data_IF_064473025613
#
_entry.id   IF_064473025613
#
_cell.length_a   1.000
_cell.length_b   1.000
_cell.length_c   1.000
_cell.angle_alpha   90.00
_cell.angle_beta   90.00
_cell.angle_gamma   90.00
#
_symmetry.space_group_name_H-M   'P 1'
#
loop_
_entity.id
_entity.type
_entity.pdbx_description
1 polymer ?
#
# COMPACT_ATOMS: atom_id res chain seq x y z
N UNK A 1 22.57 13.27 -40.94
CA UNK A 1 22.60 13.92 -39.63
C UNK A 1 22.80 12.97 -38.63
N UNK A 2 23.20 12.90 -37.37
CA UNK A 2 23.32 11.33 -36.72
C UNK A 2 21.91 11.53 -36.07
N UNK A 3 20.84 10.39 -35.88
CA UNK A 3 20.04 10.82 -35.47
C UNK A 3 20.28 9.96 -33.60
N UNK A 4 19.26 10.36 -32.47
CA UNK A 4 19.68 9.61 -31.73
C UNK A 4 19.38 8.04 -31.56
N UNK A 5 18.80 7.35 -32.65
CA UNK A 5 18.65 6.04 -33.14
C UNK A 5 20.20 5.68 -33.39
N UNK A 6 20.84 6.00 -34.32
CA UNK A 6 22.32 5.86 -34.73
C UNK A 6 23.47 5.50 -33.42
N UNK A 7 22.97 5.85 -32.34
CA UNK A 7 23.92 6.04 -31.27
C UNK A 7 24.00 4.32 -30.77
N UNK A 8 24.89 3.65 -30.13
CA UNK A 8 25.40 2.77 -29.49
C UNK A 8 24.49 2.02 -28.29
N UNK A 9 24.07 1.36 -28.27
CA UNK A 9 23.07 0.97 -27.13
C UNK A 9 23.66 1.61 -25.75
N UNK A 10 25.13 0.73 -25.64
CA UNK A 10 25.69 1.60 -24.47
C UNK A 10 25.37 3.11 -24.10
N UNK A 11 25.84 3.90 -25.04
CA UNK A 11 25.91 5.30 -24.64
C UNK A 11 24.33 5.44 -24.30
N UNK A 12 23.10 5.14 -25.70
CA UNK A 12 21.59 5.51 -25.07
C UNK A 12 21.51 4.99 -23.50
N UNK A 13 21.49 4.33 -23.27
CA UNK A 13 21.73 3.66 -21.65
C UNK A 13 22.35 4.89 -20.51
N UNK A 14 23.42 5.25 -20.70
CA UNK A 14 24.13 5.73 -20.02
C UNK A 14 23.48 7.58 -20.23
N UNK A 15 23.25 7.73 -21.35
CA UNK A 15 22.24 9.29 -21.26
C UNK A 15 20.83 8.90 -20.50
N UNK A 16 20.40 8.20 -21.03
CA UNK A 16 19.10 7.43 -20.48
C UNK A 16 19.34 7.44 -18.67
N UNK A 17 20.10 6.90 -18.28
CA UNK A 17 20.22 6.77 -16.62
C UNK A 17 21.12 8.33 -16.33
N UNK A 18 21.76 8.84 -16.88
CA UNK A 18 22.35 10.48 -16.38
C UNK A 18 21.16 11.76 -16.57
N UNK A 19 20.25 11.61 -17.50
CA UNK A 19 19.14 12.31 -17.85
C UNK A 19 18.16 11.64 -16.76
N UNK A 20 17.75 10.73 -16.72
CA UNK A 20 16.39 10.03 -16.05
C UNK A 20 15.17 10.02 -16.40
N UNK A 21 15.56 10.90 -18.10
CA UNK A 21 14.17 11.46 -18.02
C UNK A 21 13.20 9.81 -18.94
N UNK A 22 12.66 9.63 -18.37
CA UNK A 22 11.74 8.49 -18.40
C UNK A 22 10.52 8.73 -19.74
N UNK A 23 10.38 9.83 -20.26
CA UNK A 23 9.75 9.79 -21.39
C UNK A 23 10.73 9.69 -22.99
N UNK A 24 12.04 9.46 -22.38
CA UNK A 24 12.77 9.05 -23.68
C UNK A 24 12.64 7.54 -24.16
N UNK A 25 12.30 6.25 -23.30
CA UNK A 25 12.01 4.92 -23.96
C UNK A 25 10.57 5.23 -24.39
N UNK A 26 10.05 6.27 -24.35
CA UNK A 26 8.51 6.07 -24.53
C UNK A 26 8.46 6.72 -25.79
N UNK A 27 9.27 7.60 -26.24
CA UNK A 27 9.35 8.46 -27.77
C UNK A 27 8.95 7.83 -28.57
N UNK A 28 10.11 6.75 -28.67
CA UNK A 28 9.82 5.02 -29.97
C UNK A 28 9.93 3.89 -29.25
N UNK A 29 9.43 2.94 -29.86
CA UNK A 29 9.46 1.72 -29.90
C UNK A 29 10.88 0.90 -29.54
N UNK A 30 11.56 1.13 -30.77
CA UNK A 30 12.84 0.84 -30.78
C UNK A 30 13.54 1.59 -29.63
N UNK A 31 13.66 2.56 -29.28
CA UNK A 31 13.98 3.48 -27.91
C UNK A 31 13.89 2.37 -26.93
N UNK A 32 12.35 2.20 -26.42
CA UNK A 32 11.91 1.72 -25.24
C UNK A 32 12.68 0.34 -25.36
N UNK A 33 12.38 -0.39 -26.34
CA UNK A 33 13.35 -1.96 -26.65
C UNK A 33 14.83 -1.80 -26.54
N UNK A 34 15.80 -0.54 -26.54
CA UNK A 34 17.23 -0.95 -25.87
C UNK A 34 17.16 -0.35 -24.86
N UNK A 35 16.33 0.35 -24.33
CA UNK A 35 16.29 1.27 -23.05
C UNK A 35 15.70 -0.21 -21.78
N UNK A 36 15.10 -0.74 -22.11
CA UNK A 36 14.10 -1.78 -21.14
C UNK A 36 14.82 -3.07 -20.91
N UNK A 37 16.38 -2.36 -20.99
CA UNK A 37 17.33 -4.01 -20.23
C UNK A 37 17.25 -4.00 -18.72
N UNK A 38 16.91 -5.52 -18.03
CA UNK A 38 16.86 -5.65 -17.06
C UNK A 38 17.83 -4.79 -16.15
N UNK A 39 18.82 -4.77 -16.18
CA UNK A 39 20.35 -4.42 -15.83
C UNK A 39 19.85 -2.33 -15.57
N UNK A 40 19.41 -1.91 -16.89
CA UNK A 40 19.04 -0.07 -16.90
C UNK A 40 17.58 -0.03 -16.14
N UNK A 41 16.73 -1.07 -16.32
CA UNK A 41 15.26 -0.62 -15.28
C UNK A 41 15.49 -0.89 -14.04
N UNK A 42 16.98 -1.48 -13.63
CA UNK A 42 16.87 -1.76 -12.11
C UNK A 42 17.70 -0.68 -11.51
N UNK A 43 18.95 -0.12 -12.52
CA UNK A 43 19.57 0.40 -11.88
C UNK A 43 18.72 1.77 -11.92
N UNK A 44 17.80 2.60 -13.17
CA UNK A 44 16.78 3.46 -12.74
C UNK A 44 15.90 3.18 -11.39
N UNK A 45 15.48 2.47 -11.31
CA UNK A 45 14.91 2.21 -10.32
C UNK A 45 15.83 2.23 -8.69
N UNK A 46 16.94 1.95 -8.68
CA UNK A 46 18.09 1.78 -7.82
C UNK A 46 18.23 3.88 -7.83
N UNK A 47 18.09 4.52 -8.54
CA UNK A 47 18.16 6.05 -8.83
C UNK A 47 17.06 6.70 -7.54
N UNK A 48 15.99 6.43 -8.89
CA UNK A 48 14.52 7.14 -8.07
C UNK A 48 14.40 6.34 -6.43
N UNK A 49 14.79 5.57 -5.70
CA UNK A 49 14.22 5.13 -4.92
C UNK A 49 15.43 4.88 -3.62
N UNK A 50 16.35 3.90 -3.84
CA UNK A 50 17.79 3.63 -3.05
C UNK A 50 18.59 4.77 -3.07
N UNK A 51 19.00 5.49 -3.92
CA UNK A 51 20.02 6.65 -4.03
C UNK A 51 19.42 8.02 -3.94
N UNK A 52 18.33 8.24 -3.15
CA UNK A 52 17.54 9.33 -2.66
C UNK A 52 17.40 9.38 -1.25
N UNK A 53 18.38 8.49 -0.29
CA UNK A 53 18.71 8.61 0.76
C UNK A 53 20.09 8.36 0.86
N UNK A 54 20.36 9.23 2.43
CA UNK A 54 21.49 9.39 2.43
C UNK A 54 22.11 8.27 3.64
N UNK A 55 22.57 7.25 2.95
CA UNK A 55 22.99 5.97 3.68
C UNK A 55 23.95 6.10 4.45
N UNK A 56 25.42 6.84 4.59
CA UNK A 56 26.22 7.23 5.14
C UNK A 56 26.23 8.18 6.66
N UNK A 57 25.11 9.07 6.63
CA UNK A 57 24.44 9.76 7.66
C UNK A 57 23.60 8.62 8.72
N UNK A 58 23.96 9.27 10.08
CA UNK A 58 23.11 8.57 10.85
C UNK A 58 21.89 9.14 11.00
N UNK A 59 21.13 7.72 11.32
CA UNK A 59 19.48 7.49 10.64
C UNK A 59 18.62 8.94 11.04
N UNK A 60 18.77 9.14 12.06
CA UNK A 60 18.33 10.47 12.62
C UNK A 60 18.41 11.66 11.75
N UNK A 61 19.74 12.06 10.95
CA UNK A 61 19.86 13.10 10.27
C UNK A 61 19.58 12.97 8.70
N UNK A 62 19.37 12.07 8.32
CA UNK A 62 19.36 11.68 7.46
C UNK A 62 18.50 12.17 6.41
N UNK A 63 19.08 12.85 5.15
CA UNK A 63 18.07 13.65 4.01
C UNK A 63 17.57 13.02 3.14
N UNK A 64 16.41 12.74 2.86
CA UNK A 64 15.30 12.00 1.58
C UNK A 64 15.52 13.11 1.15
N UNK A 65 15.90 12.92 -0.14
CA UNK A 65 15.45 13.42 -1.62
C UNK A 65 14.44 13.17 -2.34
N UNK A 66 13.69 12.21 -2.04
CA UNK A 66 12.86 10.85 -3.09
C UNK A 66 11.76 11.58 -3.37
N UNK A 67 11.82 11.40 -4.72
CA UNK A 67 10.83 12.24 -5.45
C UNK A 67 9.37 11.08 -5.84
N UNK A 68 8.36 11.70 -4.94
CA UNK A 68 6.85 10.85 -5.32
C UNK A 68 6.48 10.30 -6.92
N UNK A 69 6.70 11.90 -7.72
CA UNK A 69 5.97 12.16 -8.69
C UNK A 69 6.82 10.43 -9.66
N UNK A 70 8.29 10.95 -9.51
CA UNK A 70 9.01 10.05 -10.00
C UNK A 70 8.62 8.47 -9.55
N UNK A 71 8.90 8.05 -8.40
CA UNK A 71 8.06 6.77 -7.73
C UNK A 71 6.87 6.14 -8.25
N UNK A 72 5.69 7.51 -8.21
CA UNK A 72 4.66 7.08 -8.49
C UNK A 72 4.61 6.30 -9.75
N UNK A 73 5.19 7.57 -10.81
CA UNK A 73 4.91 6.73 -12.36
C UNK A 73 6.22 5.66 -12.79
N UNK A 74 7.09 5.32 -11.80
CA UNK A 74 7.94 4.51 -12.32
C UNK A 74 7.24 2.66 -11.75
N UNK A 75 6.23 2.81 -11.00
CA UNK A 75 5.19 1.78 -10.30
C UNK A 75 4.17 1.69 -11.42
N UNK A 76 3.75 2.21 -12.08
CA UNK A 76 2.87 2.58 -13.17
C UNK A 76 3.49 1.19 -14.51
N UNK A 77 4.98 1.07 -14.65
CA UNK A 77 5.29 0.64 -15.75
C UNK A 77 5.23 -0.92 -15.07
N UNK A 78 4.98 -1.25 -16.82
CA UNK A 78 4.62 -2.98 -16.97
C UNK A 78 5.87 -3.85 -16.53
N UNK A 79 7.22 -3.24 -16.12
CA UNK A 79 8.21 -4.43 -16.15
C UNK A 79 7.91 -4.07 -14.30
N UNK A 80 7.61 -3.19 -13.84
CA UNK A 80 7.65 -3.86 -12.27
C UNK A 80 6.63 -4.28 -11.39
N UNK A 81 6.96 -5.36 -11.42
CA UNK A 81 6.59 -7.00 -10.72
C UNK A 81 6.23 -6.96 -9.49
N UNK A 82 5.99 -7.83 -9.03
CA UNK A 82 6.54 -8.37 -7.92
C UNK A 82 7.88 -8.90 -7.94
N UNK A 83 8.31 -9.69 -9.17
CA UNK A 83 9.59 -10.90 -9.05
C UNK A 83 10.53 -9.07 -9.27
N UNK A 84 9.77 -8.26 -9.94
CA UNK A 84 10.58 -6.92 -10.10
C UNK A 84 11.40 -6.10 -8.89
N UNK A 85 10.50 -6.10 -7.89
CA UNK A 85 10.65 -5.72 -6.72
C UNK A 85 11.25 -6.58 -5.66
N UNK A 86 11.41 -8.06 -5.89
CA UNK A 86 12.03 -9.04 -5.66
C UNK A 86 13.92 -8.67 -5.61
N UNK A 87 13.71 -8.45 -6.99
CA UNK A 87 15.21 -8.37 -7.61
C UNK A 87 15.72 -6.47 -6.87
N UNK A 88 15.11 -5.73 -6.89
CA UNK A 88 15.13 -4.28 -6.37
C UNK A 88 15.68 -4.29 -4.74
N UNK A 89 14.72 -4.89 -3.69
CA UNK A 89 15.05 -5.17 -2.92
C UNK A 89 16.33 -5.81 -2.50
N UNK A 90 16.48 -7.16 -3.05
CA UNK A 90 18.03 -8.03 -2.96
C UNK A 90 19.04 -6.88 -3.48
N UNK A 91 19.06 -6.16 -4.77
CA UNK A 91 19.84 -5.40 -5.21
C UNK A 91 20.29 -4.00 -3.93
N UNK A 92 19.14 -3.29 -3.69
CA UNK A 92 19.32 -2.84 -2.19
C UNK A 92 19.79 -3.05 -1.19
N UNK A 93 19.97 -4.08 -0.99
CA UNK A 93 20.86 -4.77 0.26
C UNK A 93 21.59 -5.01 -0.16
N UNK A 94 22.39 -5.96 -1.04
CA UNK A 94 23.73 -5.80 -1.00
C UNK A 94 24.48 -4.26 -1.20
N UNK A 95 23.95 -3.71 -1.86
CA UNK A 95 24.81 -1.92 -2.10
C UNK A 95 24.81 -1.95 -0.43
N UNK A 96 23.99 -1.74 0.42
CA UNK A 96 24.09 -1.45 2.04
C UNK A 96 24.78 -2.15 2.73
N UNK A 97 25.06 -4.03 2.35
CA UNK A 97 26.24 -4.18 2.91
C UNK A 97 27.35 -3.80 1.99
N UNK A 98 27.41 -3.65 0.68
CA UNK A 98 28.81 -2.95 0.44
C UNK A 98 28.98 -1.49 0.50
N UNK A 99 28.16 -0.86 1.37
CA UNK A 99 28.13 0.79 1.77
C UNK A 99 28.83 0.59 3.12
N UNK A 100 28.53 -0.34 4.14
CA UNK A 100 28.56 -0.87 5.49
C UNK A 100 29.94 -1.01 5.82
N UNK A 101 30.87 -1.96 4.79
CA UNK A 101 31.85 -2.60 4.35
C UNK A 101 32.51 -3.74 5.74
N UNK A 102 33.27 -3.41 5.98
CA UNK A 102 34.57 -4.91 6.33
C UNK A 102 34.31 -4.39 7.83
N UNK A 103 34.25 -2.89 8.32
CA UNK A 103 34.08 -2.71 9.95
C UNK A 103 32.72 -3.36 10.60
N UNK A 104 31.81 -2.90 9.90
CA UNK A 104 30.23 -3.48 10.29
C UNK A 104 30.22 -5.44 10.28
N UNK A 105 30.90 -5.97 9.53
CA UNK A 105 30.72 -7.27 9.81
C UNK A 105 31.44 -7.92 10.99
N UNK A 106 32.23 -6.95 11.83
CA UNK A 106 32.62 -7.15 13.52
C UNK A 106 31.29 -6.66 14.29
N UNK A 107 30.53 -6.22 14.08
CA UNK A 107 29.30 -5.48 14.79
C UNK A 107 28.26 -7.29 15.12
N UNK A 108 28.34 -7.96 14.25
CA UNK A 108 27.39 -8.93 14.15
C UNK A 108 25.71 -8.58 14.14
N UNK A 109 25.64 -6.97 13.57
CA UNK A 109 24.41 -6.88 13.14
C UNK A 109 23.61 -6.89 11.91
N UNK A 110 22.73 -8.21 11.57
CA UNK A 110 22.76 -7.83 10.26
C UNK A 110 22.05 -7.14 9.32
N UNK A 111 22.05 -7.03 7.81
CA UNK A 111 21.39 -5.64 7.51
C UNK A 111 19.86 -6.46 6.82
N UNK A 112 18.98 -6.00 7.14
CA UNK A 112 17.44 -6.28 7.33
C UNK A 112 17.34 -6.42 5.69
N UNK A 113 17.32 -7.75 4.86
CA UNK A 113 16.68 -8.00 3.85
C UNK A 113 15.69 -8.46 3.08
N UNK A 114 15.49 -9.17 1.96
CA UNK A 114 14.58 -10.42 1.54
C UNK A 114 13.77 -11.22 2.92
N UNK A 115 14.46 -11.54 3.53
CA UNK A 115 13.85 -12.54 4.70
C UNK A 115 12.72 -11.52 5.93
N UNK A 116 13.05 -10.44 5.58
CA UNK A 116 12.00 -9.89 6.59
C UNK A 116 10.44 -9.58 5.58
N UNK A 117 10.58 -10.18 4.02
CA UNK A 117 9.25 -10.33 3.71
C UNK A 117 8.38 -11.69 3.69
N UNK A 118 8.71 -12.48 4.66
CA UNK A 118 8.95 -14.25 4.80
C UNK A 118 7.07 -13.72 5.73
N UNK A 119 6.42 -14.44 5.16
CA UNK A 119 5.06 -14.41 5.40
C UNK A 119 4.19 -13.05 5.19
N UNK A 120 4.98 -11.85 5.21
CA UNK A 120 4.29 -10.33 4.59
C UNK A 120 3.86 -9.94 6.24
N UNK A 121 4.83 -10.16 6.79
CA UNK A 121 4.13 -9.00 8.12
C UNK A 121 5.07 -7.60 7.93
N UNK A 122 4.12 -6.62 8.43
CA UNK A 122 4.78 -5.70 7.74
C UNK A 122 5.42 -4.73 8.88
N UNK A 123 5.36 -4.71 10.35
CA UNK A 123 6.38 -4.79 11.19
C UNK A 123 7.72 -5.14 11.16
N UNK A 124 7.71 -5.94 10.34
CA UNK A 124 9.42 -7.22 9.92
C UNK A 124 9.29 -5.85 8.38
N UNK A 125 9.06 -6.02 7.16
CA UNK A 125 9.92 -5.04 6.21
C UNK A 125 9.78 -3.91 6.15
N UNK A 126 8.53 -3.24 7.16
CA UNK A 126 8.31 -1.51 7.28
C UNK A 126 10.05 -0.97 7.71
N UNK A 127 10.42 -1.81 8.78
CA UNK A 127 11.57 -1.45 9.49
C UNK A 127 13.03 -1.21 8.18
N UNK A 128 12.82 -1.74 7.04
CA UNK A 128 14.06 -1.64 5.82
C UNK A 128 14.07 0.08 5.87
N UNK A 129 15.29 0.20 6.25
CA UNK A 129 15.11 1.87 6.09
C UNK A 129 15.67 2.76 5.00
N UNK A 130 16.35 1.68 3.87
CA UNK A 130 16.70 1.92 2.71
C UNK A 130 15.54 1.90 1.27
N UNK A 131 14.89 1.15 1.72
CA UNK A 131 13.93 0.98 0.21
C UNK A 131 12.91 2.44 0.05
N UNK A 132 13.46 3.46 0.47
CA UNK A 132 13.30 5.14 0.15
C UNK A 132 11.78 5.48 -0.47
N UNK A 133 10.75 4.74 0.03
CA UNK A 133 9.55 5.25 -0.56
C UNK A 133 9.05 6.71 -0.44
N UNK A 134 9.04 7.52 -0.77
CA UNK A 134 8.63 8.69 -0.44
C UNK A 134 7.23 8.42 -0.36
N UNK A 135 6.70 9.28 0.70
CA UNK A 135 5.88 9.59 1.48
C UNK A 135 4.46 10.38 0.42
N UNK A 136 3.42 9.49 0.35
CA UNK A 136 2.25 9.85 -0.49
C UNK A 136 2.45 9.28 -2.19
N UNK A 137 3.25 8.30 -2.59
CA UNK A 137 3.72 7.81 -3.05
C UNK A 137 2.02 6.86 -3.60
N UNK A 138 2.11 6.75 -5.41
CA UNK A 138 0.39 6.21 -5.58
C UNK A 138 1.29 4.77 -5.94
N UNK A 139 0.22 3.96 -5.45
CA UNK A 139 -0.55 3.01 -5.80
C UNK A 139 -1.00 2.61 -6.93
N UNK A 140 0.34 1.91 -8.45
CA UNK A 140 -0.64 2.15 -9.51
C UNK A 140 -1.90 1.42 -9.82
N UNK A 141 -2.70 1.95 -10.70
CA UNK A 141 -3.95 1.38 -11.11
C UNK A 141 -4.50 0.42 -11.23
N UNK A 142 -3.12 -0.49 -11.96
CA UNK A 142 -2.50 -1.75 -12.87
C UNK A 142 -2.79 -2.99 -11.32
N UNK A 143 -2.75 -2.95 -9.89
CA UNK A 143 -2.98 -3.49 -8.76
C UNK A 143 -4.04 -3.15 -7.99
N UNK A 144 -5.39 -2.08 -8.45
CA UNK A 144 -6.05 -2.02 -7.49
C UNK A 144 -7.77 -2.81 -8.16
N UNK A 145 -7.49 -3.70 -9.30
CA UNK A 145 -8.28 -4.87 -9.68
C UNK A 145 -8.09 -6.07 -10.12
N UNK A 146 -8.39 -6.84 -10.31
CA UNK A 146 -8.40 -8.36 -10.68
C UNK A 146 -7.43 -8.21 -11.86
N UNK A 147 -7.32 -9.84 -12.58
CA UNK A 147 -7.46 -11.04 -11.69
C UNK A 147 -6.28 -10.68 -10.89
N UNK A 148 -6.45 -11.69 -9.62
CA UNK A 148 -5.58 -11.43 -7.94
C UNK A 148 -4.80 -12.71 -8.36
N UNK A 149 -3.75 -13.00 -8.91
CA UNK A 149 -2.69 -13.22 -8.89
C UNK A 149 -1.69 -12.97 -7.95
N UNK A 150 -1.26 -13.89 -7.13
CA UNK A 150 -0.09 -14.50 -6.02
C UNK A 150 1.04 -13.03 -5.78
N UNK A 151 1.32 -12.90 -7.04
CA UNK A 151 3.02 -11.63 -7.33
C UNK A 151 1.77 -10.16 -7.04
N UNK A 152 0.25 -9.93 -8.16
CA UNK A 152 -0.36 -8.32 -8.01
C UNK A 152 -0.52 -8.24 -6.06
N UNK A 153 -1.21 -9.27 -5.91
CA UNK A 153 -1.96 -9.03 -4.34
C UNK A 153 -0.54 -8.70 -3.59
N UNK A 154 0.61 -9.57 -3.36
CA UNK A 154 1.99 -9.92 -2.57
C UNK A 154 2.08 -8.29 -2.84
N UNK A 155 2.26 -7.54 -4.25
CA UNK A 155 3.17 -6.41 -4.64
C UNK A 155 2.25 -5.28 -4.01
N UNK A 156 0.76 -5.42 -4.47
CA UNK A 156 -0.31 -4.14 -3.97
C UNK A 156 -0.06 -4.73 -2.23
N UNK A 157 -0.05 -5.33 -1.28
CA UNK A 157 0.14 -5.50 0.06
C UNK A 157 1.30 -4.42 0.75
N UNK A 158 2.45 -4.83 -0.49
CA UNK A 158 3.38 -4.67 0.65
C UNK A 158 3.43 -2.89 -0.23
N UNK A 159 3.26 -2.27 -1.55
CA UNK A 159 2.96 -0.78 -1.41
C UNK A 159 1.94 -0.43 -0.33
N UNK A 160 1.04 -0.97 -0.16
CA UNK A 160 0.20 -0.15 1.08
C UNK A 160 0.39 -0.26 2.25
N UNK A 161 1.52 -1.09 2.49
CA UNK A 161 2.37 -1.15 3.81
C UNK A 161 3.52 -0.18 3.92
N UNK A 162 3.71 0.22 2.84
CA UNK A 162 4.60 0.92 2.57
C UNK A 162 4.42 2.67 2.77
N UNK A 163 2.98 2.77 2.82
CA UNK A 163 2.45 4.08 3.10
C UNK A 163 1.71 4.48 1.27
N UNK A 164 1.63 3.53 0.39
CA UNK A 164 1.02 3.91 -0.74
C UNK A 164 -0.16 4.52 -0.75
N UNK A 165 -0.23 5.16 -1.34
CA UNK A 165 -1.90 6.20 -1.82
C UNK A 165 -2.63 5.78 -2.98
N UNK A 166 -4.08 6.30 -2.98
CA UNK A 166 -4.83 6.05 -4.14
C UNK A 166 -4.72 7.69 -4.41
N UNK A 167 -4.56 7.85 -6.06
CA UNK A 167 -4.63 9.21 -6.14
C UNK A 167 -6.23 9.46 -7.24
N UNK A 168 -7.08 9.76 -5.63
CA UNK A 168 -8.23 10.01 -5.98
C UNK A 168 -9.13 11.69 -6.85
N UNK A 169 -7.74 12.04 -7.10
CA UNK A 169 -8.40 13.73 -8.10
C UNK A 169 -7.35 13.42 -9.41
N UNK A 170 -6.62 12.43 -9.70
CA UNK A 170 -5.81 12.84 -10.85
C UNK A 170 -5.90 11.90 -11.91
N UNK A 171 -6.79 10.73 -11.42
CA UNK A 171 -6.81 9.48 -12.23
C UNK A 171 -7.98 8.49 -11.81
N UNK A 172 -8.61 7.17 -12.57
CA UNK A 172 -9.83 6.80 -12.21
C UNK A 172 -9.60 5.36 -10.72
N UNK A 173 -8.16 5.87 -10.39
CA UNK A 173 -7.83 4.59 -9.55
C UNK A 173 -8.36 4.11 -8.31
N UNK A 174 -9.27 5.40 -7.93
CA UNK A 174 -10.03 5.72 -6.98
C UNK A 174 -11.92 4.45 -7.15
N UNK A 175 -11.91 4.64 -8.56
CA UNK A 175 -12.98 3.85 -9.02
C UNK A 175 -12.54 2.64 -9.68
N UNK A 176 -11.40 2.41 -9.85
CA UNK A 176 -11.08 0.94 -10.32
C UNK A 176 -10.55 0.44 -8.88
N UNK A 177 -10.20 0.83 -7.59
CA UNK A 177 -10.05 0.14 -6.25
C UNK A 177 -11.68 -0.29 -5.28
N UNK A 178 -12.83 0.58 -6.37
CA UNK A 178 -14.09 0.51 -5.44
C UNK A 178 -14.49 -0.77 -6.70
N UNK A 179 -14.54 -1.04 -7.85
CA UNK A 179 -14.60 -2.23 -8.44
C UNK A 179 -13.82 -3.42 -7.97
N UNK A 180 -12.60 -3.08 -7.69
CA UNK A 180 -11.62 -4.17 -7.70
C UNK A 180 -11.75 -4.68 -5.97
N UNK A 181 -12.35 -3.92 -5.05
CA UNK A 181 -12.09 -4.71 -3.81
C UNK A 181 -13.96 -5.65 -3.31
N UNK A 182 -14.71 -5.28 -4.41
CA UNK A 182 -15.84 -5.99 -5.11
C UNK A 182 -15.37 -7.43 -5.36
N UNK A 183 -14.33 -7.37 -6.41
CA UNK A 183 -13.71 -8.63 -7.24
C UNK A 183 -13.04 -9.55 -5.95
N UNK A 184 -12.21 -8.39 -5.12
CA UNK A 184 -11.16 -9.30 -4.26
C UNK A 184 -12.29 -10.24 -3.55
N UNK A 185 -13.11 -9.69 -2.75
CA UNK A 185 -14.11 -10.27 -1.95
C UNK A 185 -14.80 -11.05 -2.43
N UNK A 186 -15.53 -11.54 -3.91
CA UNK A 186 -16.10 -12.99 -4.44
C UNK A 186 -14.81 -13.52 -4.92
N UNK A 187 -13.64 -12.96 -4.63
CA UNK A 187 -12.39 -14.33 -5.02
C UNK A 187 -11.90 -14.33 -3.85
N UNK A 188 -12.46 -14.73 -2.84
CA UNK A 188 -12.00 -14.71 -1.61
C UNK A 188 -10.36 -14.01 -1.22
N UNK A 189 -10.39 -13.33 -1.75
CA UNK A 189 -8.33 -12.94 -2.04
C UNK A 189 -8.08 -11.95 -0.42
N UNK A 190 -8.21 -12.58 0.68
CA UNK A 190 -8.10 -11.78 1.60
C UNK A 190 -7.43 -10.84 1.51
N UNK A 191 -5.85 -11.13 1.16
CA UNK A 191 -5.07 -9.91 1.16
C UNK A 191 -5.13 -8.77 0.38
N UNK A 192 -5.98 -9.06 -0.61
CA UNK A 192 -5.87 -7.80 -1.60
C UNK A 192 -7.12 -7.25 -1.19
N UNK A 193 -7.97 -7.80 -0.44
CA UNK A 193 -9.56 -7.25 0.50
C UNK A 193 -8.38 -6.41 1.43
N UNK A 194 -7.76 -6.88 2.64
CA UNK A 194 -7.07 -5.78 3.46
C UNK A 194 -5.69 -4.69 3.28
N UNK A 195 -5.67 -4.74 1.99
CA UNK A 195 -4.77 -3.49 1.18
C UNK A 195 -5.86 -2.82 0.62
N UNK A 196 -7.12 -2.83 0.15
CA UNK A 196 -7.67 -2.46 -0.47
C UNK A 196 -8.64 -2.02 -0.02
N UNK A 197 -8.89 -2.27 1.82
CA UNK A 197 -10.11 -1.60 2.39
C UNK A 197 -9.47 -0.59 3.34
N UNK A 198 -7.83 -0.81 3.60
CA UNK A 198 -6.81 0.04 3.97
C UNK A 198 -6.62 1.53 3.08
N UNK A 199 -6.94 1.15 2.17
CA UNK A 199 -6.91 2.24 0.99
C UNK A 199 -7.83 3.01 1.04
N UNK A 200 -8.93 2.33 0.90
CA UNK A 200 -10.70 3.10 0.66
C UNK A 200 -10.70 3.31 2.40
N UNK A 201 -10.74 2.72 3.30
CA UNK A 201 -10.15 3.39 4.64
C UNK A 201 -10.68 4.62 5.17
N UNK A 202 -8.90 5.47 4.76
CA UNK A 202 -8.70 6.51 4.42
C UNK A 202 -9.36 7.60 4.05
N UNK A 203 -9.67 7.83 2.73
CA UNK A 203 -10.59 8.51 1.79
C UNK A 203 -12.49 8.15 2.57
N UNK A 204 -12.49 7.63 3.58
CA UNK A 204 -13.69 7.10 3.75
C UNK A 204 -14.73 6.34 2.79
N UNK A 205 -14.52 5.79 2.08
CA UNK A 205 -14.97 4.78 0.95
C UNK A 205 -15.59 3.56 1.46
N UNK A 206 -15.59 3.04 2.23
CA UNK A 206 -15.88 1.34 2.88
C UNK A 206 -17.66 2.16 3.09
N UNK A 207 -19.12 1.46 2.59
CA UNK A 207 -20.11 1.92 2.93
C UNK A 207 -20.91 0.81 3.03
N UNK A 208 -22.04 0.99 3.71
CA UNK A 208 -23.25 -0.16 3.90
C UNK A 208 -23.06 -1.12 2.83
N UNK A 209 -23.18 -0.99 1.26
CA UNK A 209 -23.08 -1.38 0.26
C UNK A 209 -22.43 -2.69 -0.22
N UNK A 210 -21.04 -1.82 -0.21
CA UNK A 210 -20.02 -3.11 0.34
C UNK A 210 -20.45 -4.11 1.18
N UNK A 211 -20.33 -4.01 2.64
CA UNK A 211 -20.71 -4.61 3.39
C UNK A 211 -21.96 -5.76 3.32
N UNK A 212 -22.92 -5.42 2.73
CA UNK A 212 -24.30 -6.19 2.56
C UNK A 212 -23.79 -7.27 1.00
N UNK A 213 -22.88 -6.76 -0.04
CA UNK A 213 -22.37 -7.27 -0.70
C UNK A 213 -21.63 -8.26 -0.22
N UNK A 214 -20.67 -8.63 0.68
CA UNK A 214 -19.64 -9.55 1.23
C UNK A 214 -20.44 -10.20 2.00
N UNK A 215 -21.44 -9.89 2.83
CA UNK A 215 -22.28 -11.01 3.41
C UNK A 215 -23.62 -11.93 2.72
N UNK A 216 -24.23 -10.88 1.68
CA UNK A 216 -25.43 -11.46 0.96
C UNK A 216 -25.01 -12.26 -0.28
N UNK A 217 -24.02 -11.89 -0.86
CA UNK A 217 -23.86 -12.37 -1.65
C UNK A 217 -22.26 -13.21 -2.44
N UNK A 218 -21.18 -12.87 -1.51
CA UNK A 218 -20.15 -13.57 -1.48
C UNK A 218 -19.66 -14.48 -0.40
N UNK A 219 -20.95 -14.68 0.68
CA UNK A 219 -20.78 -15.80 1.54
C UNK A 219 -20.60 -15.46 3.01
N UNK A 220 -20.10 -14.33 2.98
CA UNK A 220 -20.11 -13.69 4.49
C UNK A 220 -18.58 -14.23 5.33
N UNK A 221 -17.50 -14.14 4.61
CA UNK A 221 -16.59 -14.83 4.68
C UNK A 221 -15.67 -13.72 5.94
N UNK A 222 -15.10 -14.66 7.53
CA UNK A 222 -14.81 -14.01 8.72
C UNK A 222 -13.84 -13.25 8.63
N UNK A 223 -12.50 -13.53 7.90
CA UNK A 223 -11.71 -12.82 7.81
C UNK A 223 -11.57 -11.68 6.92
N UNK A 224 -12.34 -11.47 5.49
CA UNK A 224 -12.49 -10.50 5.08
C UNK A 224 -13.42 -9.84 5.87
N UNK A 225 -14.09 -9.91 6.15
CA UNK A 225 -15.28 -8.82 7.30
C UNK A 225 -14.55 -7.83 8.33
N UNK A 226 -13.45 -9.06 8.67
CA UNK A 226 -12.63 -8.58 9.87
C UNK A 226 -11.81 -7.45 9.28
N UNK A 227 -11.06 -7.71 7.87
CA UNK A 227 -10.78 -6.77 7.17
C UNK A 227 -11.45 -5.20 7.08
N UNK A 228 -13.00 -5.74 6.41
CA UNK A 228 -13.30 -4.92 6.00
C UNK A 228 -14.07 -3.76 7.56
N UNK A 229 -14.56 -4.11 8.25
CA UNK A 229 -15.37 -4.27 9.50
C UNK A 229 -14.10 -3.23 10.79
N UNK A 230 -12.92 -3.51 10.46
CA UNK A 230 -11.95 -2.67 11.07
C UNK A 230 -11.14 -1.54 10.67
N UNK A 231 -11.33 -1.58 9.31
CA UNK A 231 -11.77 -0.23 8.59
C UNK A 231 -12.45 0.36 8.65
N UNK A 232 -13.82 -0.14 8.61
CA UNK A 232 -15.05 0.66 9.07
C UNK A 232 -15.58 1.44 10.17
N UNK A 233 -15.40 0.57 11.37
CA UNK A 233 -15.11 1.38 12.69
C UNK A 233 -14.40 2.89 12.63
N UNK A 234 -13.41 2.84 12.07
CA UNK A 234 -12.66 4.00 12.32
C UNK A 234 -13.11 5.32 11.47
N UNK A 235 -13.97 4.88 10.52
CA UNK A 235 -14.60 5.61 9.11
C UNK A 235 -16.07 6.02 10.10
N UNK A 236 -16.63 5.14 10.62
CA UNK A 236 -18.29 5.08 11.22
C UNK A 236 -18.36 6.41 12.31
N UNK A 237 -17.37 7.63 12.62
CA UNK A 237 -17.51 8.19 13.87
C UNK A 237 -17.91 9.62 12.85
N UNK A 238 -17.03 9.52 11.88
CA UNK A 238 -17.16 10.75 11.03
C UNK A 238 -17.52 10.51 9.73
N UNK A 239 -18.36 9.68 9.19
CA UNK A 239 -19.65 9.29 8.24
C UNK A 239 -21.56 9.51 9.07
N UNK A 240 -21.97 9.37 7.52
CA UNK A 240 -23.32 9.61 7.98
C UNK A 240 -23.93 8.38 8.16
N UNK A 241 -24.82 7.63 8.58
CA UNK A 241 -25.76 6.55 8.83
C UNK A 241 -26.04 5.91 7.59
N UNK A 242 -26.58 7.53 6.59
CA UNK A 242 -26.91 6.56 5.22
C UNK A 242 -25.77 6.29 4.09
N UNK A 243 -24.50 6.65 5.23
CA UNK A 243 -23.45 5.95 4.10
C UNK A 243 -22.90 4.95 4.78
N UNK A 244 -23.03 4.65 6.14
CA UNK A 244 -22.57 3.22 6.69
C UNK A 244 -23.19 2.93 7.97
N UNK A 245 -24.14 2.28 8.22
CA UNK A 245 -25.08 1.79 8.89
C UNK A 245 -24.74 -0.10 9.39
N UNK A 246 -23.78 -0.03 10.71
CA UNK A 246 -24.08 -1.32 11.09
C UNK A 246 -24.93 -2.03 12.17
N UNK A 247 -26.52 -1.61 11.77
CA UNK A 247 -27.06 -1.44 12.05
C UNK A 247 -28.14 -2.03 11.16
N UNK A 248 -27.70 -2.05 10.05
CA UNK A 248 -28.44 -2.12 8.82
C UNK A 248 -29.61 -3.23 8.86
N UNK A 249 -30.70 -3.31 9.00
CA UNK A 249 -31.99 -4.31 8.44
C UNK A 249 -31.42 -5.41 7.77
N UNK A 250 -30.87 -5.36 6.31
CA UNK A 250 -30.70 -6.71 5.86
C UNK A 250 -29.58 -7.18 6.25
N UNK A 251 -28.55 -6.57 7.10
CA UNK A 251 -27.02 -7.42 7.39
C UNK A 251 -27.87 -8.05 8.45
N UNK A 252 -28.22 -7.76 9.39
CA UNK A 252 -29.63 -8.32 10.83
C UNK A 252 -30.39 -9.36 9.74
N UNK A 253 -31.42 -9.02 9.47
CA UNK A 253 -31.83 -10.49 8.88
C UNK A 253 -31.10 -11.63 8.44
N UNK A 254 -30.30 -10.95 7.66
CA UNK A 254 -29.55 -12.43 7.18
C UNK A 254 -28.60 -13.06 8.42
N UNK A 255 -28.50 -11.96 9.18
CA UNK A 255 -27.52 -12.87 10.49
C UNK A 255 -27.91 -14.14 11.47
N UNK A 256 -29.79 -13.44 11.48
CA UNK A 256 -30.31 -13.52 12.09
C UNK A 256 -31.08 -15.37 11.83
N UNK A 257 -31.06 -15.04 10.18
CA UNK A 257 -31.14 -16.82 9.52
C UNK A 257 -29.93 -17.56 9.19
N UNK A 258 -28.87 -17.12 9.68
CA UNK A 258 -27.39 -17.96 9.44
C UNK A 258 -26.39 -18.58 10.39
N UNK A 259 -27.43 -18.69 11.56
CA UNK A 259 -27.09 -19.70 12.64
C UNK A 259 -25.52 -19.03 13.49
N UNK A 260 -24.96 -20.14 13.62
CA UNK A 260 -23.49 -19.67 14.49
C UNK A 260 -23.07 -18.61 13.69
N UNK A 261 -22.73 -19.02 12.10
CA UNK A 261 -22.15 -17.53 11.14
C UNK A 261 -22.68 -16.28 11.59
N UNK A 262 -24.21 -16.22 11.59
CA UNK A 262 -25.16 -14.74 11.91
C UNK A 262 -24.45 -14.59 13.16
N UNK A 263 -24.79 -15.17 14.58
CA UNK A 263 -24.06 -15.08 15.49
C UNK A 263 -22.52 -13.84 15.42
N UNK A 264 -21.83 -14.61 15.11
CA UNK A 264 -20.41 -14.12 14.66
C UNK A 264 -20.40 -12.69 14.20
N UNK A 265 -21.29 -12.50 12.94
CA UNK A 265 -21.64 -11.33 12.69
C UNK A 265 -21.96 -9.95 12.94
N UNK A 266 -23.36 -10.60 14.05
CA UNK A 266 -23.54 -9.37 15.02
C UNK A 266 -22.85 -9.31 15.67
N UNK A 267 -21.72 -10.07 16.14
CA UNK A 267 -20.66 -9.70 17.51
C UNK A 267 -19.79 -8.95 16.60
N UNK A 268 -19.51 -9.10 15.50
CA UNK A 268 -18.16 -8.46 14.64
C UNK A 268 -19.15 -6.96 14.18
N UNK A 269 -20.51 -6.64 14.33
CA UNK A 269 -21.08 -4.86 14.25
C UNK A 269 -21.32 -4.51 14.71
N UNK A 270 -21.68 -5.36 16.02
CA UNK A 270 -22.00 -4.70 17.32
C UNK A 270 -20.66 -4.01 18.06
N UNK A 271 -19.84 -4.83 18.21
CA UNK A 271 -18.43 -4.36 18.09
C UNK A 271 -17.33 -3.11 17.34
N UNK A 272 -17.64 -3.21 15.83
CA UNK A 272 -17.39 -2.25 14.91
C UNK A 272 -17.86 -0.70 15.49
N UNK A 273 -19.55 -0.91 15.76
CA UNK A 273 -20.56 0.36 15.67
C UNK A 273 -20.07 0.61 17.43
N UNK A 274 -19.50 0.11 18.32
CA UNK A 274 -18.57 0.37 19.46
C UNK A 274 -17.42 1.21 19.44
N UNK A 275 -16.97 0.98 18.16
CA UNK A 275 -15.22 1.10 17.84
C UNK A 275 -14.56 0.53 18.73
N UNK A 276 -14.94 -1.15 19.17
CA UNK A 276 -14.71 -2.10 20.05
C UNK A 276 -14.08 -3.26 19.17
N UNK A 277 -14.15 -3.01 17.83
CA UNK A 277 -13.49 -4.46 17.34
C UNK A 277 -11.88 -4.97 17.09
N UNK A 278 -11.62 -5.73 17.73
CA UNK A 278 -10.24 -6.18 18.06
C UNK A 278 -10.11 -6.69 16.53
N UNK A 279 -8.65 -6.81 16.08
CA UNK A 279 -8.30 -7.24 14.61
C UNK A 279 -8.14 -8.71 14.66
N UNK A 280 -7.50 -9.29 15.77
CA UNK A 280 -6.99 -10.69 16.27
C UNK A 280 -8.43 -11.02 17.19
N UNK A 281 -8.83 -11.94 16.76
CA UNK A 281 -10.14 -12.21 18.12
C UNK A 281 -9.08 -12.74 19.37
N UNK A 282 -9.62 -14.10 19.79
CA UNK A 282 -9.52 -14.88 20.90
C UNK A 282 -8.07 -16.33 19.87
N UNK A 283 -8.04 -15.63 18.59
CA UNK A 283 -7.32 -17.11 18.05
C UNK A 283 -6.09 -17.24 18.78
N UNK A 284 -5.72 -18.62 18.80
CA UNK A 284 -4.71 -19.16 19.32
C UNK A 284 -3.50 -18.95 18.19
N UNK A 285 -3.97 -18.71 17.20
CA UNK A 285 -2.66 -18.74 15.29
C UNK A 285 -3.45 -18.03 14.36
N UNK A 286 -2.79 -16.36 15.54
CA UNK A 286 -2.47 -15.08 14.37
C UNK A 286 -1.64 -15.46 12.93
N UNK A 287 -1.08 -16.84 12.68
CA UNK A 287 -0.37 -16.71 11.95
C UNK A 287 -1.18 -16.91 10.19
N UNK A 288 -2.25 -17.43 10.74
CA UNK A 288 -3.26 -17.87 9.72
C UNK A 288 -4.38 -16.29 9.01
N UNK A 289 -3.94 -15.61 9.95
CA UNK A 289 -4.64 -14.36 9.31
C UNK A 289 -3.66 -13.29 8.59
N UNK A 290 -4.10 -12.55 7.51
CA UNK A 290 -3.17 -11.82 7.14
C UNK A 290 -3.37 -10.32 7.43
N UNK A 291 -2.19 -9.98 7.89
CA UNK A 291 -2.16 -8.84 8.99
C UNK A 291 -2.57 -7.83 8.66
N UNK A 292 -2.64 -6.83 9.47
CA UNK A 292 -3.60 -5.53 8.86
C UNK A 292 -2.01 -4.92 8.70
N UNK A 293 -2.16 -3.93 7.16
CA UNK A 293 -1.47 -3.46 6.34
C UNK A 293 -0.38 -2.76 7.27
N UNK A 294 -0.78 -1.43 8.39
CA UNK A 294 -0.52 -0.68 8.74
C UNK A 294 -0.09 -1.09 9.88
N UNK A 295 0.10 -2.23 10.23
CA UNK A 295 1.07 -3.33 11.27
C UNK A 295 2.29 -2.63 11.28
N UNK A 296 2.90 -1.98 12.62
CA UNK A 296 4.22 -1.69 12.63
C UNK A 296 4.66 -1.31 13.85
N UNK A 297 5.73 -0.53 13.99
CA UNK A 297 6.82 -0.03 14.88
C UNK A 297 5.86 0.71 16.10
N UNK A 298 4.92 2.05 15.47
CA UNK A 298 3.97 2.78 15.74
C UNK A 298 2.09 2.15 16.37
N UNK A 299 2.34 1.01 15.90
CA UNK A 299 0.54 0.94 16.30
C UNK A 299 0.87 -1.09 15.71
N UNK A 300 0.33 -1.58 17.02
CA UNK A 300 0.29 -3.06 16.96
C UNK A 300 -0.68 -3.83 17.05
N UNK A 301 -1.53 -4.33 15.96
CA UNK A 301 -2.66 -4.72 15.60
C UNK A 301 -3.25 -5.91 17.08
N UNK A 302 -1.88 -6.41 17.62
CA UNK A 302 -2.07 -7.65 18.58
C UNK A 302 -2.29 -7.21 20.12
N UNK A 303 -2.38 -6.05 20.07
CA UNK A 303 -1.92 -5.55 21.52
C UNK A 303 -3.98 -5.06 21.84
N UNK A 304 -4.65 -5.32 22.81
CA UNK A 304 -5.98 -5.16 23.34
C UNK A 304 -6.09 -3.80 22.83
N UNK A 305 -7.20 -3.60 22.43
CA UNK A 305 -8.12 -2.57 21.64
C UNK A 305 -8.40 -1.43 22.37
N UNK A 306 -7.66 -0.87 23.49
CA UNK A 306 -7.83 0.28 24.30
C UNK A 306 -7.80 1.62 23.79
N UNK A 307 -8.23 2.62 24.94
CA UNK A 307 -8.62 3.80 24.27
C UNK A 307 -7.02 4.83 23.34
N UNK A 308 -6.20 4.36 23.75
CA UNK A 308 -4.52 4.91 23.39
C UNK A 308 -4.45 4.15 22.20
N UNK A 309 -4.92 2.94 21.72
CA UNK A 309 -4.81 2.09 20.68
C UNK A 309 -5.40 3.17 19.66
N UNK A 310 -6.72 3.09 20.33
CA UNK A 310 -7.99 3.91 19.34
C UNK A 310 -7.52 5.22 18.87
N UNK A 311 -7.22 5.44 20.20
CA UNK A 311 -6.28 6.98 19.28
C UNK A 311 -4.99 6.85 18.48
N UNK A 312 -4.43 6.30 18.36
CA UNK A 312 -3.21 6.16 17.99
C UNK A 312 -3.65 5.95 16.67
N UNK A 313 -4.41 4.79 16.05
CA UNK A 313 -5.04 4.37 14.75
C UNK A 313 -5.96 5.03 14.21
N UNK A 314 -7.19 6.27 14.82
CA UNK A 314 -7.38 7.29 14.45
C UNK A 314 -6.81 8.53 13.83
N UNK A 315 -5.19 8.38 14.64
CA UNK A 315 -3.67 9.32 14.34
C UNK A 315 -3.69 9.01 13.19
N UNK A 316 -3.44 7.71 12.86
CA UNK A 316 -2.85 6.89 11.92
C UNK A 316 -3.78 6.91 11.02
N UNK A 317 -5.07 7.25 10.42
CA UNK A 317 -6.03 7.49 9.36
C UNK A 317 -6.09 8.90 9.49
N UNK A 318 -5.93 9.43 10.32
CA UNK A 318 -6.74 10.76 10.63
C UNK A 318 -4.96 11.89 9.78
N UNK A 319 -3.38 11.07 10.15
CA UNK A 319 -2.63 11.99 9.87
C UNK A 319 -1.94 11.69 8.62
N UNK A 320 -2.76 10.22 7.49
CA UNK A 320 -2.85 9.95 6.72
C UNK A 320 -3.85 10.67 5.59
N UNK A 321 -5.11 10.83 6.01
CA UNK A 321 -6.22 11.72 5.98
C UNK A 321 -6.13 13.15 5.35
N UNK A 322 -5.30 13.93 6.75
CA UNK A 322 -4.63 15.25 6.67
C UNK A 322 -3.59 15.70 6.00
N UNK A 323 -3.21 14.98 5.43
CA UNK A 323 -1.96 14.73 3.87
C UNK A 323 -2.64 15.33 2.57
N UNK A 324 -3.92 14.27 2.32
CA UNK A 324 -4.62 14.47 1.56
C UNK A 324 -5.79 16.22 1.43
N UNK A 325 -6.54 16.29 2.70
CA UNK A 325 -7.41 17.21 2.93
C UNK A 325 -6.80 18.67 2.83
N UNK A 326 -5.13 19.18 3.56
CA UNK A 326 -4.75 19.85 3.24
C UNK A 326 -4.38 20.23 1.55
N UNK A 327 -4.60 19.23 0.70
CA UNK A 327 -4.85 19.69 -0.52
C UNK A 327 -5.73 20.71 -0.57
N UNK A 328 -6.89 20.14 -0.22
CA UNK A 328 -8.09 20.65 -0.91
C UNK A 328 -8.08 22.21 -0.88
N UNK A 329 -7.79 22.09 0.54
CA UNK A 329 -7.33 24.22 0.72
C UNK A 329 -6.67 24.72 0.65
N UNK A 330 -5.19 24.06 -0.24
CA UNK A 330 -4.34 25.28 -0.77
C UNK A 330 -4.85 25.46 -2.08
N UNK A 331 -5.44 24.34 -2.74
CA UNK A 331 -6.23 24.59 -4.04
C UNK A 331 -7.26 25.04 -4.46
N UNK A 332 -7.76 25.29 -3.49
CA UNK A 332 -8.95 26.41 -3.43
C UNK A 332 -8.39 27.77 -3.26
N UNK A 333 -7.13 27.84 -1.77
CA UNK A 333 -6.80 29.16 -2.23
C UNK A 333 -6.12 29.31 -3.10
N UNK A 334 -5.22 28.93 -4.05
CA UNK A 334 -4.52 29.46 -5.29
C UNK A 334 -5.75 29.57 -6.72
N UNK A 335 -7.37 28.77 -6.61
CA UNK A 335 -8.24 28.80 -7.40
C UNK A 335 -9.03 30.35 -6.98
N UNK A 336 -8.93 31.02 -5.72
CA UNK A 336 -9.72 31.77 -5.30
C UNK A 336 -8.47 33.38 -5.25
N UNK A 337 -7.32 33.09 -4.87
CA UNK A 337 -6.32 34.22 -6.03
C UNK A 337 -5.99 34.36 -7.31
N UNK A 338 -6.01 33.79 -7.90
CA UNK A 338 -6.13 33.75 -9.42
C UNK A 338 -7.67 34.22 -9.91
N UNK A 339 -8.57 34.76 -9.44
CA UNK A 339 -9.57 35.45 -9.89
C UNK A 339 -9.57 36.79 -9.67
#
# INVERSE_FOLDING_TARGET
MPTLLGLPQELLELIFLHSMNTSLPLASPLLGRMLSSPAVTLELTMRIFFHTVDHTTNYRDRKKRSDKAAQSFLLTRRFFTWDFFRKYVQRSHDEMVRLRGKAWEKTGVDVPGWKMFDGLWPFRFTTIPYLAFADGFYVPEKLLHGPWDEGKTNLLYVLVSLNGEIDWEGSMAGETAKMGIREAVEQRNERAVAALSTLMGVPKQIDTGLLRYAVTECGCDVNILRHLLFNAQILAQNVTKDQLDFLDTRLWAWADAHGEKGNVLKTMLRKANLFDLDFYFDESDWTKVVPFPYGGSKFDTRTTFDDVVRELLMNLYWSYGRKITRRRTRQRESEDAAT
#
